data_IF_969873540701
#
_entry.id   IF_969873540701
#
_cell.length_a   1.000
_cell.length_b   1.000
_cell.length_c   1.000
_cell.angle_alpha   90.00
_cell.angle_beta   90.00
_cell.angle_gamma   90.00
#
_symmetry.space_group_name_H-M   'P 1'
#
loop_
_entity.id
_entity.type
_entity.pdbx_description
1 polymer ?
#
# COMPACT_ATOMS: atom_id res chain seq x y z
N UNK A 1 -7.65 -0.09 11.97
CA UNK A 1 -8.37 -1.15 11.08
C UNK A 1 -6.69 -1.08 10.42
N UNK A 2 -6.90 -2.41 9.67
CA UNK A 2 -5.70 -2.11 8.96
C UNK A 2 -5.31 -1.48 7.63
N UNK A 3 -5.86 -1.05 7.02
CA UNK A 3 -6.76 -0.68 5.57
C UNK A 3 -6.63 0.50 5.89
N UNK A 4 -6.87 1.31 7.07
CA UNK A 4 -6.22 2.83 7.64
C UNK A 4 -4.87 3.14 7.63
N UNK A 5 -4.34 1.94 8.25
CA UNK A 5 -3.09 2.03 8.76
C UNK A 5 -2.12 2.46 6.70
N UNK A 6 -2.51 1.35 6.39
CA UNK A 6 -2.07 1.37 5.12
C UNK A 6 -2.17 2.29 4.26
N UNK A 7 -3.43 3.09 4.81
CA UNK A 7 -4.28 4.39 3.55
C UNK A 7 -2.94 5.39 4.06
N UNK A 8 -2.91 5.65 5.50
CA UNK A 8 -1.81 6.05 6.07
C UNK A 8 -0.58 6.63 5.22
N UNK A 9 0.30 5.34 5.50
CA UNK A 9 1.53 5.23 4.63
C UNK A 9 1.62 5.58 3.42
N UNK A 10 0.61 5.53 2.59
CA UNK A 10 0.47 5.93 1.11
C UNK A 10 0.24 7.33 0.61
N UNK A 11 -0.58 7.50 2.09
CA UNK A 11 -0.67 9.35 1.80
C UNK A 11 0.78 10.29 2.10
N UNK A 12 1.12 9.36 2.83
CA UNK A 12 2.38 10.38 3.33
C UNK A 12 3.65 9.93 2.23
N UNK A 13 3.41 8.68 1.62
CA UNK A 13 4.36 8.79 0.49
C UNK A 13 4.19 9.77 -0.69
N UNK A 14 2.85 9.85 -1.03
CA UNK A 14 2.48 10.54 -2.04
C UNK A 14 1.82 11.66 -2.09
N UNK A 15 1.71 12.28 -0.93
CA UNK A 15 1.46 13.34 -0.64
C UNK A 15 -0.09 13.75 -0.80
N UNK A 16 -0.66 12.65 -1.03
CA UNK A 16 -2.16 13.36 -1.45
C UNK A 16 -2.99 12.58 0.25
N UNK A 17 -4.32 13.27 0.28
CA UNK A 17 -5.58 13.14 1.08
C UNK A 17 -5.66 12.10 1.24
N UNK A 18 -5.97 11.41 2.47
CA UNK A 18 -6.75 10.29 2.70
C UNK A 18 -8.31 9.74 1.78
N UNK A 19 -9.17 10.47 1.87
CA UNK A 19 -10.03 10.72 1.04
C UNK A 19 -9.94 10.44 -0.86
N UNK A 20 -8.54 10.05 -1.14
CA UNK A 20 -8.40 9.79 -2.49
C UNK A 20 -7.93 8.94 -2.39
N UNK A 21 -7.97 7.97 -1.11
CA UNK A 21 -7.33 6.70 -1.34
C UNK A 21 -8.49 5.75 -0.66
N UNK A 22 -9.04 4.43 -1.64
CA UNK A 22 -10.03 3.55 -1.16
C UNK A 22 -9.72 2.31 -1.63
N UNK A 23 -10.38 1.16 -1.02
CA UNK A 23 -9.82 0.14 -1.06
C UNK A 23 -9.87 -0.73 -3.19
N UNK A 24 -10.77 0.20 -3.25
CA UNK A 24 -10.58 -0.17 -4.92
C UNK A 24 -9.81 0.82 -5.84
N UNK A 25 -8.97 1.82 -5.23
CA UNK A 25 -8.50 2.77 -5.87
C UNK A 25 -6.79 1.71 -6.40
N UNK A 26 -6.54 2.03 -7.75
CA UNK A 26 -5.00 1.66 -7.82
C UNK A 26 -4.64 2.58 -8.06
N UNK A 27 -2.59 1.94 -8.21
CA UNK A 27 -1.57 2.97 -7.61
C UNK A 27 -1.90 3.85 -9.36
N UNK A 28 -1.44 2.59 -9.87
CA UNK A 28 -2.04 3.88 -11.37
C UNK A 28 -3.01 5.02 -11.27
N UNK A 29 -4.21 4.68 -10.73
CA UNK A 29 -4.89 5.99 -10.48
C UNK A 29 -4.93 6.72 -9.37
N UNK A 30 -3.78 6.83 -8.46
CA UNK A 30 -2.91 7.77 -7.57
C UNK A 30 -1.69 7.91 -8.75
N UNK A 31 -1.69 7.90 -9.89
CA UNK A 31 0.02 8.00 -10.73
C UNK A 31 0.85 7.77 -9.72
N UNK A 32 1.23 6.75 -9.25
CA UNK A 32 2.35 5.81 -8.46
C UNK A 32 2.98 5.34 -9.18
N UNK A 33 4.15 5.68 -9.46
CA UNK A 33 5.24 4.96 -10.29
C UNK A 33 5.77 3.55 -9.84
N UNK A 34 6.88 3.29 -10.10
CA UNK A 34 7.40 1.63 -9.50
C UNK A 34 8.10 2.33 -8.43
N UNK A 35 8.64 3.68 -8.19
CA UNK A 35 9.67 3.36 -7.07
C UNK A 35 8.89 4.12 -6.26
N UNK A 36 7.64 4.96 -6.29
CA UNK A 36 6.24 5.33 -5.40
C UNK A 36 5.80 3.73 -4.69
N UNK A 37 5.53 2.39 -5.07
CA UNK A 37 5.04 2.02 -4.92
C UNK A 37 5.82 1.05 -4.39
N UNK A 38 7.70 1.02 -4.52
CA UNK A 38 8.25 0.37 -3.81
C UNK A 38 8.83 1.24 -2.68
N UNK A 39 8.52 2.26 -2.43
CA UNK A 39 8.87 3.07 -0.98
C UNK A 39 7.76 2.60 0.17
N UNK A 40 6.53 2.75 -0.51
CA UNK A 40 5.08 2.55 -0.08
C UNK A 40 5.43 0.67 0.61
N UNK A 41 5.72 -0.72 -0.17
CA UNK A 41 6.16 -1.66 -0.15
C UNK A 41 7.17 -1.70 1.04
N UNK A 42 8.20 -1.11 1.34
CA UNK A 42 9.38 -0.81 2.14
C UNK A 42 8.95 -0.55 3.37
N UNK A 43 7.80 0.52 3.85
CA UNK A 43 7.52 0.94 4.82
C UNK A 43 6.55 0.04 5.38
N UNK A 44 5.91 -0.58 4.43
CA UNK A 44 4.60 -1.61 4.97
C UNK A 44 5.38 -2.82 5.53
N UNK A 45 6.99 -3.09 4.75
CA UNK A 45 7.65 -4.17 6.01
C UNK A 45 8.50 -3.95 7.24
N UNK A 46 8.63 -2.89 7.16
CA UNK A 46 9.36 -2.43 8.41
C UNK A 46 7.96 -2.02 9.59
N UNK A 47 7.09 -1.77 8.90
CA UNK A 47 6.01 -1.54 9.96
C UNK A 47 5.09 -2.69 10.50
N UNK A 48 5.25 -3.72 9.99
CA UNK A 48 4.51 -4.54 9.84
C UNK A 48 5.76 -5.99 10.23
N UNK A 49 6.66 -5.82 9.77
CA UNK A 49 7.53 -6.70 10.24
C UNK A 49 7.52 -8.02 9.09
N UNK A 50 6.85 -7.97 7.83
CA UNK A 50 6.65 -8.64 6.92
C UNK A 50 7.50 -8.34 5.43
N UNK A 51 7.60 -9.79 4.76
CA UNK A 51 8.37 -9.22 3.25
C UNK A 51 7.47 -9.66 2.58
N UNK A 52 7.06 -8.65 1.33
CA UNK A 52 6.51 -8.50 0.06
C UNK A 52 7.32 -8.88 -0.72
N UNK A 53 7.02 -9.94 -1.21
CA UNK A 53 7.92 -10.70 -2.59
C UNK A 53 7.52 -10.29 -4.25
N UNK A 54 6.02 -10.43 -4.15
CA UNK A 54 4.97 -9.83 -5.21
C UNK A 54 4.95 -8.24 -5.69
N UNK A 55 5.19 -7.70 -6.01
CA UNK A 55 5.02 -6.11 -5.47
C UNK A 55 4.30 -6.15 -7.10
N UNK A 56 5.00 -6.85 -8.04
CA UNK A 56 3.61 -6.48 -9.53
C UNK A 56 2.22 -6.75 -9.70
N UNK A 57 2.44 -8.10 -8.07
CA UNK A 57 0.95 -8.17 -8.49
C UNK A 57 -0.05 -7.22 -7.73
N UNK A 58 0.41 -6.39 -6.94
CA UNK A 58 0.10 -5.38 -6.00
C UNK A 58 -0.80 -4.08 -6.64
N UNK A 59 -1.61 -3.87 -7.52
CA UNK A 59 -2.35 -3.25 -8.11
C UNK A 59 -3.64 -2.01 -7.73
N UNK A 60 -3.80 -2.63 -6.93
CA UNK A 60 -4.58 -1.71 -5.89
C UNK A 60 -4.84 -1.74 -4.25
N UNK A 61 -5.17 -0.83 -4.24
CA UNK A 61 -4.86 -0.45 -2.60
C UNK A 61 -5.17 -2.22 -1.70
N UNK A 62 -6.84 -2.51 -2.34
CA UNK A 62 -7.33 -3.82 -1.34
C UNK A 62 -5.80 -4.77 -1.83
N UNK A 63 -5.26 -5.09 -2.44
CA UNK A 63 -4.41 -6.18 -2.91
C UNK A 63 -3.39 -6.22 -1.82
N UNK A 64 -2.87 -4.48 -1.63
CA UNK A 64 -1.69 -4.73 -0.59
C UNK A 64 -2.32 -4.85 0.96
N UNK A 65 -3.79 -4.70 1.00
CA UNK A 65 -4.43 -5.10 2.22
C UNK A 65 -4.07 -6.27 2.44
N UNK A 66 -5.13 -7.06 1.43
CA UNK A 66 -4.82 -8.49 1.75
C UNK A 66 -3.59 -9.16 2.02
N UNK A 67 -2.62 -8.89 0.92
CA UNK A 67 -1.51 -9.21 1.34
C UNK A 67 -0.79 -8.88 2.47
N UNK A 68 -0.76 -8.30 3.20
CA UNK A 68 -0.73 -7.55 4.60
C UNK A 68 -1.13 -8.60 5.52
N UNK A 69 -2.85 -8.50 5.08
CA UNK A 69 -3.05 -9.28 6.34
C UNK A 69 -3.24 -10.82 6.64
N UNK A 70 -2.96 -11.44 5.07
CA UNK A 70 -2.10 -12.72 4.93
C UNK A 70 -0.80 -13.05 5.53
N UNK A 71 -0.02 -11.90 5.33
CA UNK A 71 1.17 -12.48 6.57
C UNK A 71 1.15 -11.70 7.41
N UNK A 72 0.23 -10.99 8.40
CA UNK A 72 0.19 -10.91 9.74
C UNK A 72 -1.25 -11.76 10.40
N UNK A 73 -1.34 -12.72 10.26
CA UNK A 73 -2.29 -13.40 10.42
C UNK A 73 -1.41 -14.45 11.42
#
# INVERSE_FOLDING_TARGET
>A
MLFEEIREVICEQLGIEKNEVSLETTFEDLQADSLDLFQIVIELEVKYNIQIEDVEGLKNVKDVVDYVEEKTK
#
